data_IF_472090690583
#
_entry.id   IF_472090690583
#
_cell.length_a   1.000
_cell.length_b   1.000
_cell.length_c   1.000
_cell.angle_alpha   90.00
_cell.angle_beta   90.00
_cell.angle_gamma   90.00
#
_symmetry.space_group_name_H-M   'P 1'
#
loop_
_entity.id
_entity.type
_entity.pdbx_description
1 polymer ?
#
# COMPACT_ATOMS: atom_id res chain seq x y z
N UNK A 1 9.73 7.11 -11.94
CA UNK A 1 9.09 7.12 -10.47
C UNK A 1 9.63 7.57 -9.26
N UNK A 2 9.76 8.18 -8.56
CA UNK A 2 9.87 8.61 -7.24
C UNK A 2 8.63 7.56 -6.31
N UNK A 3 9.55 7.25 -5.55
CA UNK A 3 8.76 6.72 -4.10
C UNK A 3 7.71 7.60 -3.53
N UNK A 4 7.89 8.66 -3.12
CA UNK A 4 6.86 9.80 -2.70
C UNK A 4 6.07 9.75 -3.66
N UNK A 5 6.07 10.16 -4.82
CA UNK A 5 5.00 9.56 -5.87
C UNK A 5 4.36 8.76 -5.64
N UNK A 6 4.63 7.00 -5.77
CA UNK A 6 3.73 5.70 -5.57
C UNK A 6 3.20 6.25 -4.35
N UNK A 7 3.61 6.84 -3.09
CA UNK A 7 2.62 6.14 -2.17
C UNK A 7 1.75 7.77 -1.96
N UNK A 8 2.00 8.54 -3.04
CA UNK A 8 0.85 9.81 -3.35
C UNK A 8 -0.06 8.76 -4.17
N UNK A 9 0.56 8.22 -5.28
CA UNK A 9 -1.01 7.77 -6.26
C UNK A 9 -1.66 6.51 -5.25
N UNK A 10 -0.94 5.48 -4.65
CA UNK A 10 -1.26 4.94 -3.73
C UNK A 10 -2.50 5.06 -2.90
N UNK A 11 -2.01 6.65 -1.77
CA UNK A 11 -3.14 7.08 -0.95
C UNK A 11 -4.07 7.67 -1.63
N UNK A 12 -4.28 8.14 -2.97
CA UNK A 12 -5.19 8.75 -4.16
C UNK A 12 -6.20 7.47 -4.70
N UNK A 13 -5.61 6.60 -4.92
CA UNK A 13 -6.39 5.32 -5.81
C UNK A 13 -6.32 4.21 -4.73
N UNK A 14 -6.39 4.16 -3.60
CA UNK A 14 -6.52 3.09 -2.43
C UNK A 14 -7.35 2.48 -3.02
N UNK A 15 -8.71 2.88 -3.43
CA UNK A 15 -9.68 1.75 -3.46
C UNK A 15 -9.35 1.15 -4.51
N UNK A 16 -9.53 1.56 -5.61
CA UNK A 16 -8.75 0.71 -6.83
C UNK A 16 -7.81 -0.65 -6.48
N UNK A 17 -6.53 0.02 -5.94
CA UNK A 17 -6.20 -0.95 -5.74
C UNK A 17 -5.86 -1.74 -4.88
N UNK A 18 -6.98 -1.90 -3.85
CA UNK A 18 -7.21 -2.74 -3.14
C UNK A 18 -8.05 -4.16 -3.96
N UNK A 19 -8.34 -3.98 -5.02
CA UNK A 19 -8.73 -4.79 -6.24
C UNK A 19 -7.38 -5.55 -6.94
N UNK A 20 -6.32 -4.65 -6.80
CA UNK A 20 -5.39 -5.61 -7.10
C UNK A 20 -4.79 -6.53 -6.33
N UNK A 21 -4.74 -7.91 -7.02
CA UNK A 21 -3.96 -8.81 -5.91
C UNK A 21 -2.30 -8.38 -5.39
N UNK A 22 -1.96 -8.52 -4.45
CA UNK A 22 -0.08 -8.51 -4.63
C UNK A 22 0.38 -9.61 -5.00
N UNK A 23 1.39 -8.77 -5.69
CA UNK A 23 2.22 -10.11 -6.83
C UNK A 23 3.56 -9.85 -6.12
N UNK A 24 3.65 -8.97 -5.24
CA UNK A 24 5.02 -9.13 -5.19
C UNK A 24 5.82 -10.25 -3.94
N UNK A 25 4.69 -11.25 -3.68
CA UNK A 25 5.19 -12.64 -2.81
C UNK A 25 5.12 -12.37 -1.92
N UNK A 26 4.87 -11.45 -0.66
CA UNK A 26 4.90 -10.84 0.16
C UNK A 26 3.83 -11.23 1.37
N UNK A 27 3.24 -12.23 0.70
CA UNK A 27 1.26 -12.55 1.08
C UNK A 27 1.80 -13.01 2.60
N UNK A 28 2.68 -13.74 3.23
CA UNK A 28 3.26 -14.06 4.57
C UNK A 28 3.38 -12.82 4.94
N UNK A 29 3.87 -11.91 4.97
CA UNK A 29 4.14 -10.48 5.08
C UNK A 29 2.57 -9.60 5.53
N UNK A 30 1.66 -10.18 5.16
CA UNK A 30 0.07 -9.76 5.43
C UNK A 30 -0.23 -8.70 4.54
N UNK A 31 0.23 -8.45 3.23
CA UNK A 31 -0.07 -7.92 1.77
C UNK A 31 -1.24 -8.58 1.13
N UNK A 32 -2.25 -8.25 1.17
CA UNK A 32 -3.39 -8.81 0.86
C UNK A 32 -4.14 -8.04 -0.72
N UNK A 33 -3.34 -7.06 -1.21
CA UNK A 33 -3.45 -6.16 -2.26
C UNK A 33 -2.45 -5.09 -2.73
N UNK A 34 -2.45 -4.90 -3.73
CA UNK A 34 -1.13 -3.77 -4.29
C UNK A 34 -1.93 -2.64 -3.31
N UNK A 35 -2.50 -2.15 -2.58
CA UNK A 35 -3.04 -1.43 -1.69
C UNK A 35 -1.93 -1.25 -0.48
N UNK A 36 -2.21 -3.03 0.15
CA UNK A 36 -0.92 -3.09 1.01
C UNK A 36 0.42 -2.96 1.10
N UNK A 37 0.92 -3.19 0.10
CA UNK A 37 2.11 -2.74 0.13
C UNK A 37 2.52 -1.49 -0.40
N UNK A 38 2.01 0.04 0.20
CA UNK A 38 2.14 1.14 0.34
C UNK A 38 1.33 1.79 1.94
N UNK A 39 0.63 0.82 2.43
CA UNK A 39 -0.55 0.97 3.50
C UNK A 39 -1.12 0.40 4.17
N UNK A 40 -0.98 0.11 5.32
CA UNK A 40 -2.03 -1.02 6.23
C UNK A 40 -2.88 -1.19 6.09
N UNK A 41 -3.23 -2.50 5.92
CA UNK A 41 -4.98 -2.21 5.61
C UNK A 41 -5.79 -1.78 6.30
N UNK A 42 -5.58 -2.05 7.56
CA UNK A 42 -6.56 -0.86 8.92
C UNK A 42 -6.58 0.75 8.78
N UNK A 43 -5.38 1.30 8.08
CA UNK A 43 -5.04 2.39 7.70
C UNK A 43 -6.60 3.26 7.65
N UNK A 44 -6.74 4.39 7.90
CA UNK A 44 -7.75 5.47 7.36
C UNK A 44 -7.32 6.98 6.85
N UNK A 45 -8.31 7.51 6.21
CA UNK A 45 -7.61 8.73 5.83
C UNK A 45 -7.28 10.02 7.06
N UNK A 46 -7.91 9.92 7.91
CA UNK A 46 -7.87 10.28 9.08
C UNK A 46 -6.08 9.84 10.20
N UNK A 47 -5.70 8.79 9.75
CA UNK A 47 -4.29 8.12 10.46
C UNK A 47 -4.49 7.24 9.23
N UNK A 48 -3.07 7.70 8.69
CA UNK A 48 -2.53 7.08 7.62
C UNK A 48 -1.22 6.23 8.07
N UNK A 49 -1.08 4.64 8.30
CA UNK A 49 0.06 3.86 8.71
C UNK A 49 0.44 3.10 6.91
N UNK A 50 1.52 3.45 7.71
CA UNK A 50 3.04 3.25 6.19
C UNK A 50 3.63 1.87 6.10
N UNK A 51 2.67 1.23 4.82
CA UNK A 51 3.88 -0.55 5.13
C UNK A 51 5.57 0.26 5.41
N UNK A 52 6.03 -0.80 5.90
CA UNK A 52 7.71 -0.37 5.91
C UNK A 52 8.59 -0.93 4.49
N UNK A 53 8.20 -1.49 3.46
CA UNK A 53 8.42 -2.38 2.09
C UNK A 53 9.56 -1.14 2.07
N UNK A 54 9.20 0.10 1.40
CA UNK A 54 9.37 1.46 1.30
C UNK A 54 10.20 2.20 1.89
N UNK A 55 9.97 1.81 3.37
CA UNK A 55 10.95 3.29 4.24
C UNK A 55 12.20 2.63 4.68
N UNK A 56 12.88 1.83 3.42
CA UNK A 56 14.60 2.15 4.02
C UNK A 56 15.08 2.14 2.27
#
# INVERSE_FOLDING_TARGET
VDVREAYRFAIANRNVLSYIPCYCGCLADGHTSNASCYLKDFSTPGNLVFDRMSLN
#
